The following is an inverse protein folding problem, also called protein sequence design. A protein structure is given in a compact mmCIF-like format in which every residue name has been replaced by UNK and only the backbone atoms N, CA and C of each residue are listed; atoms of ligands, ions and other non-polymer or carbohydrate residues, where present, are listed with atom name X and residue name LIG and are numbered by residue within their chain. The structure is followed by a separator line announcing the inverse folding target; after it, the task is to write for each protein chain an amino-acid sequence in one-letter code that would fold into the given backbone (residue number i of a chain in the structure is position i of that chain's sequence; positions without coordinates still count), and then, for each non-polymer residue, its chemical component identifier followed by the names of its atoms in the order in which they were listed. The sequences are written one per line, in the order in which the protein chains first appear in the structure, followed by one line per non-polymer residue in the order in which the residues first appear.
data_IF_847634828609
#
_entry.id   IF_847634828609
#
_cell.length_a   1.000
_cell.length_b   1.000
_cell.length_c   1.000
_cell.angle_alpha   90.00
_cell.angle_beta   90.00
_cell.angle_gamma   90.00
#
_symmetry.space_group_name_H-M   'P 1'
#
loop_
_entity.id
_entity.type
_entity.pdbx_description
1 polymer ?
#
# COMPACT_ATOMS: atom_id res chain seq x y z
N UNK A 1 -22.37 -2.37 -10.10
CA UNK A 1 -22.57 -2.80 -8.61
C UNK A 1 -21.73 -2.73 -7.50
N UNK A 2 -22.06 -1.87 -6.51
CA UNK A 2 -21.07 -0.91 -5.51
C UNK A 2 -20.46 -2.44 -5.04
N UNK A 3 -19.22 -1.94 -4.90
CA UNK A 3 -17.50 -2.97 -4.23
C UNK A 3 -17.52 -2.50 -2.57
N UNK A 4 -17.34 -2.96 -2.16
CA UNK A 4 -16.80 -2.37 -0.57
C UNK A 4 -15.33 -3.04 -0.26
N UNK A 5 -14.55 -1.98 -0.27
CA UNK A 5 -12.61 -2.36 -0.35
C UNK A 5 -12.49 -1.61 0.96
N UNK A 6 -12.42 -2.77 1.79
CA UNK A 6 -11.63 -2.47 3.24
C UNK A 6 -10.40 -1.69 3.03
N UNK A 7 -10.21 -0.79 3.80
CA UNK A 7 -9.13 0.17 4.12
C UNK A 7 -7.67 -0.23 5.27
N UNK A 8 -6.72 -0.91 5.16
CA UNK A 8 -5.83 -1.73 6.08
C UNK A 8 -4.93 -0.56 6.66
N UNK A 9 -4.80 0.22 7.31
CA UNK A 9 -3.48 1.04 8.05
C UNK A 9 -2.76 0.21 8.49
N UNK A 10 -1.29 0.51 8.18
CA UNK A 10 -0.45 0.23 8.82
C UNK A 10 0.95 1.01 9.02
N UNK A 11 1.69 0.35 9.61
CA UNK A 11 3.01 1.60 10.04
C UNK A 11 4.44 1.05 8.79
N UNK A 12 3.78 -0.47 8.12
CA UNK A 12 5.15 -1.10 7.63
C UNK A 12 4.35 -1.85 6.53
N UNK A 13 3.93 -1.11 5.03
CA UNK A 13 3.05 -2.11 4.45
C UNK A 13 4.14 -3.01 3.41
N UNK A 14 5.43 -2.74 3.82
CA UNK A 14 6.79 -3.45 2.91
C UNK A 14 6.95 -4.88 3.50
N UNK A 15 6.58 -4.77 4.56
CA UNK A 15 6.29 -6.37 5.47
C UNK A 15 4.91 -6.64 5.21
N UNK A 16 4.12 -5.78 5.68
CA UNK A 16 2.68 -6.73 5.98
C UNK A 16 2.03 -7.21 4.20
N UNK A 17 2.56 -6.44 3.34
CA UNK A 17 1.54 -6.85 2.25
C UNK A 17 2.11 -8.11 1.58
N UNK A 18 3.28 -8.74 1.56
CA UNK A 18 3.63 -10.47 1.43
C UNK A 18 2.90 -11.10 1.87
N UNK A 19 2.80 -10.57 3.54
CA UNK A 19 1.82 -11.53 4.64
C UNK A 19 0.64 -11.78 4.08
N UNK A 20 0.20 -10.73 3.82
CA UNK A 20 -1.56 -10.87 3.25
C UNK A 20 -1.23 -11.41 1.88
N UNK A 21 -0.51 -11.59 0.99
CA UNK A 21 -0.69 -12.24 -0.44
C UNK A 21 -0.34 -13.69 0.37
N UNK A 22 0.36 -14.24 1.06
CA UNK A 22 0.52 -15.50 1.72
C UNK A 22 -0.82 -15.79 2.09
N UNK A 23 -1.27 -15.44 3.13
CA UNK A 23 -2.06 -15.85 4.02
C UNK A 23 -3.40 -15.84 3.58
N UNK A 24 -4.09 -15.13 2.94
CA UNK A 24 -4.95 -15.08 1.90
C UNK A 24 -5.45 -15.70 0.57
N UNK A 25 -3.83 -16.08 0.67
CA UNK A 25 -3.73 -16.52 -1.48
C UNK A 25 -4.14 -15.38 -2.55
N UNK A 26 -3.94 -14.21 -1.70
CA UNK A 26 -4.43 -13.21 -3.13
C UNK A 26 -2.96 -13.13 -3.69
N UNK A 27 -3.42 -11.75 -4.72
CA UNK A 27 -2.18 -11.11 -5.51
C UNK A 27 -2.20 -9.51 -4.87
N UNK A 28 -0.56 -9.10 -4.45
CA UNK A 28 -0.47 -7.72 -4.91
C UNK A 28 -1.15 -7.33 -6.18
N UNK A 29 -1.86 -6.08 -6.51
CA UNK A 29 -2.27 -5.49 -8.03
C UNK A 29 -1.97 -4.44 -8.15
N UNK A 30 -1.94 -3.09 -7.22
CA UNK A 30 -1.04 -1.99 -7.59
C UNK A 30 -0.28 -2.12 -5.68
N UNK A 31 1.03 -1.21 -6.13
CA UNK A 31 2.12 -1.05 -5.17
C UNK A 31 2.64 0.04 -5.45
N UNK A 32 2.59 1.28 -5.29
CA UNK A 32 3.05 2.92 -5.05
C UNK A 32 3.91 3.48 -3.93
N UNK A 33 4.81 4.26 -3.86
CA UNK A 33 5.85 4.82 -3.04
C UNK A 33 5.40 6.46 -3.43
N UNK A 34 5.22 7.39 -2.13
CA UNK A 34 5.01 8.75 -2.08
C UNK A 34 5.58 9.28 -3.01
N UNK A 35 7.39 8.25 -3.69
CA UNK A 35 7.55 9.64 -5.05
C UNK A 35 6.48 9.82 -5.94
N UNK A 36 5.29 9.14 -6.22
CA UNK A 36 4.70 9.41 -6.77
C UNK A 36 3.51 10.64 -6.80
N UNK A 37 3.75 11.31 -5.23
CA UNK A 37 3.35 12.02 -5.37
C UNK A 37 3.72 13.77 -5.23
N UNK A 38 2.97 14.69 -5.58
CA UNK A 38 3.55 15.60 -5.95
C UNK A 38 3.86 16.34 -4.66
N UNK A 39 5.22 17.21 -4.70
CA UNK A 39 5.94 18.14 -3.22
C UNK A 39 6.10 17.13 -2.31
N UNK A 40 6.34 15.76 -2.47
CA UNK A 40 7.00 15.01 -1.43
C UNK A 40 8.05 15.27 -0.99
N UNK A 41 8.27 15.18 0.71
CA UNK A 41 9.61 15.33 0.82
C UNK A 41 10.31 13.95 0.75
N UNK A 42 11.74 13.92 0.47
CA UNK A 42 12.69 13.12 0.56
C UNK A 42 12.55 12.03 1.18
N UNK A 43 12.39 12.39 2.93
CA UNK A 43 12.21 11.82 3.84
C UNK A 43 11.38 10.49 3.80
N UNK A 44 10.07 10.89 3.13
CA UNK A 44 8.88 9.79 3.22
C UNK A 44 8.98 9.46 1.93
N UNK A 45 9.92 9.46 0.59
CA UNK A 45 9.57 9.07 -1.18
C UNK A 45 9.31 8.03 -1.35
N UNK A 46 10.24 6.93 -0.52
CA UNK A 46 10.67 5.95 -0.29
C UNK A 46 9.26 5.01 0.78
N UNK A 47 8.71 5.71 1.10
CA UNK A 47 7.62 4.56 1.74
C UNK A 47 6.45 4.35 0.94
N UNK A 48 5.85 3.22 1.49
CA UNK A 48 4.81 3.27 -0.01
C UNK A 48 3.53 3.93 1.00
N UNK A 49 2.54 4.46 -0.19
CA UNK A 49 1.65 5.49 -0.12
C UNK A 49 0.57 4.33 -0.04
N UNK A 50 -0.50 4.87 1.47
CA UNK A 50 -1.60 3.77 1.55
C UNK A 50 -2.78 4.76 0.97
N UNK A 51 -2.78 4.36 -0.62
CA UNK A 51 -4.01 4.97 -1.31
C UNK A 51 -5.49 4.02 -1.30
N UNK A 52 -6.77 4.39 -1.59
CA UNK A 52 -7.80 4.59 -1.44
C UNK A 52 -8.42 4.22 -2.75
#
# INVERSE_FOLDING_TARGET
MARIYPYLFCNDAIEQGPFYEKALGGLIIDLRTFEEAPQVSEEIKERIMHWY
#
